data_IF_801948829471
#
_entry.id   IF_801948829471
#
_cell.length_a   1.000
_cell.length_b   1.000
_cell.length_c   1.000
_cell.angle_alpha   90.00
_cell.angle_beta   90.00
_cell.angle_gamma   90.00
#
_symmetry.space_group_name_H-M   'P 1'
#
loop_
_entity.id
_entity.type
_entity.pdbx_description
1 polymer ?
#
# COMPACT_ATOMS: atom_id res chain seq x y z
N UNK A 1 72.57 -26.07 -50.41
CA UNK A 1 71.51 -26.76 -50.13
C UNK A 1 71.21 -26.37 -49.23
N UNK A 2 69.80 -26.95 -49.33
CA UNK A 2 69.07 -26.75 -48.10
C UNK A 2 69.64 -26.11 -46.60
N UNK A 3 68.23 -25.99 -46.11
CA UNK A 3 66.69 -25.59 -45.86
C UNK A 3 65.92 -25.26 -44.51
N UNK A 4 65.33 -24.11 -44.45
CA UNK A 4 64.19 -24.15 -43.13
C UNK A 4 64.62 -23.60 -41.82
N UNK A 5 64.27 -22.75 -41.15
CA UNK A 5 62.66 -22.57 -41.06
C UNK A 5 63.09 -20.82 -39.79
N UNK A 6 61.80 -20.02 -40.28
CA UNK A 6 61.15 -19.48 -39.36
C UNK A 6 61.13 -19.53 -37.64
N UNK A 7 60.94 -18.21 -37.25
CA UNK A 7 60.32 -17.82 -36.12
C UNK A 7 60.31 -16.47 -35.41
N UNK A 8 59.42 -15.49 -35.10
CA UNK A 8 59.00 -14.82 -34.20
C UNK A 8 58.78 -13.06 -34.41
N UNK A 9 58.11 -12.63 -35.55
CA UNK A 9 57.70 -11.33 -35.11
C UNK A 9 56.39 -11.07 -34.17
N UNK A 10 56.50 -10.47 -33.05
CA UNK A 10 55.33 -10.42 -32.08
C UNK A 10 54.57 -9.55 -32.65
N UNK A 11 53.39 -10.04 -32.91
CA UNK A 11 52.15 -8.97 -33.59
C UNK A 11 51.37 -8.71 -32.32
N UNK A 12 51.69 -7.26 -32.17
CA UNK A 12 50.57 -6.21 -30.83
C UNK A 12 49.49 -6.00 -31.11
N UNK A 13 48.46 -7.04 -31.19
CA UNK A 13 46.76 -6.75 -31.16
C UNK A 13 46.31 -6.01 -30.03
N UNK A 14 46.33 -4.73 -30.23
CA UNK A 14 45.36 -3.70 -29.97
C UNK A 14 43.79 -4.16 -29.47
N UNK A 15 43.53 -4.92 -28.52
CA UNK A 15 42.02 -5.19 -28.07
C UNK A 15 41.38 -3.78 -27.58
N UNK A 16 40.63 -2.90 -28.72
CA UNK A 16 39.45 -2.69 -27.90
C UNK A 16 38.92 -2.90 -27.36
N UNK A 17 38.43 -2.41 -26.21
CA UNK A 17 37.27 -3.29 -25.31
C UNK A 17 35.76 -1.88 -25.78
N UNK A 18 35.40 -1.91 -26.58
CA UNK A 18 33.61 -1.04 -26.40
C UNK A 18 33.44 -1.72 -24.71
N UNK A 19 33.58 -0.93 -24.43
CA UNK A 19 32.64 -0.74 -23.51
C UNK A 19 30.80 -0.49 -23.70
N UNK A 20 30.13 -1.40 -24.39
CA UNK A 20 28.91 -1.38 -24.37
C UNK A 20 28.49 -1.28 -22.81
N UNK A 21 28.19 0.25 -22.44
CA UNK A 21 27.24 0.85 -21.56
C UNK A 21 25.73 0.10 -21.37
N UNK A 22 25.45 -1.17 -21.07
CA UNK A 22 23.90 -1.55 -21.04
C UNK A 22 23.26 -0.46 -20.01
N UNK A 23 22.73 0.05 -20.58
CA UNK A 23 21.79 1.46 -20.25
C UNK A 23 20.64 0.55 -20.08
N UNK A 24 20.57 -0.21 -18.95
CA UNK A 24 18.83 -0.42 -18.58
C UNK A 24 17.57 0.42 -19.51
N UNK A 25 16.94 -0.64 -20.00
CA UNK A 25 16.18 0.64 -20.74
C UNK A 25 14.61 0.69 -19.53
N UNK A 26 14.79 2.22 -19.88
CA UNK A 26 13.75 2.78 -18.19
C UNK A 26 12.90 2.35 -18.83
N UNK A 27 11.65 1.45 -18.32
CA UNK A 27 10.42 1.75 -18.45
C UNK A 27 9.69 3.14 -18.64
N UNK A 28 9.22 3.33 -19.96
CA UNK A 28 8.43 4.63 -20.07
C UNK A 28 7.07 4.70 -19.45
N UNK A 29 6.25 3.68 -18.52
CA UNK A 29 5.22 3.49 -17.32
C UNK A 29 5.37 2.61 -16.36
N UNK A 30 4.85 2.83 -15.19
CA UNK A 30 4.64 1.70 -14.65
C UNK A 30 3.21 2.02 -13.52
N UNK A 31 2.64 0.95 -12.76
CA UNK A 31 1.49 0.63 -12.37
C UNK A 31 1.51 0.94 -11.05
N UNK A 32 1.05 1.61 -10.50
CA UNK A 32 1.00 1.86 -8.43
C UNK A 32 -0.19 0.64 -8.24
N UNK A 33 -0.13 0.12 -7.10
CA UNK A 33 -1.59 -0.57 -6.68
C UNK A 33 -1.53 -0.22 -5.36
N UNK A 34 -2.65 0.40 -4.84
CA UNK A 34 -2.54 0.87 -3.12
C UNK A 34 -3.74 -0.21 -2.97
N UNK A 35 -4.18 -0.89 -1.54
CA UNK A 35 -5.16 -1.54 -0.90
C UNK A 35 -5.44 -0.83 0.58
N UNK A 36 -6.42 -0.97 0.82
CA UNK A 36 -6.75 -0.42 1.81
C UNK A 36 -6.15 -1.16 3.52
N UNK A 37 -7.32 -1.20 4.39
CA UNK A 37 -6.17 -1.87 5.83
C UNK A 37 -6.23 -3.07 5.87
N UNK A 38 -5.39 -3.60 6.20
CA UNK A 38 -4.59 -4.88 6.50
C UNK A 38 -4.38 -5.61 7.62
N UNK A 39 -6.26 -5.71 8.32
CA UNK A 39 -6.20 -6.45 9.74
C UNK A 39 -6.32 -7.89 9.98
N UNK A 40 -6.02 -7.84 11.27
CA UNK A 40 -6.16 -9.31 11.62
C UNK A 40 -7.06 -9.51 13.19
N UNK A 41 -8.05 -9.54 12.59
CA UNK A 41 -9.15 -10.11 13.96
C UNK A 41 -9.29 -11.23 14.73
N UNK A 42 -9.33 -11.88 15.87
CA UNK A 42 -9.20 -13.06 16.25
C UNK A 42 -10.09 -13.93 15.71
N UNK A 43 -10.85 -13.83 15.08
CA UNK A 43 -11.86 -14.67 14.20
C UNK A 43 -10.98 -15.22 12.94
N UNK A 44 -10.09 -13.96 12.18
CA UNK A 44 -9.29 -14.41 11.48
C UNK A 44 -8.47 -15.22 11.60
N UNK A 45 -7.61 -14.84 12.77
CA UNK A 45 -6.46 -15.98 13.44
C UNK A 45 -7.30 -17.09 13.63
N UNK A 46 -8.19 -17.28 14.21
CA UNK A 46 -8.82 -18.76 14.34
C UNK A 46 -9.42 -19.33 13.46
N UNK A 47 -9.65 -18.98 12.45
CA UNK A 47 -9.33 -19.37 10.71
C UNK A 47 -8.96 -20.07 10.13
N UNK A 48 -7.70 -18.82 10.40
CA UNK A 48 -5.86 -19.58 9.90
C UNK A 48 -5.18 -19.92 9.98
N UNK A 49 -5.52 -20.48 11.94
CA UNK A 49 -4.79 -21.18 12.70
C UNK A 49 -4.49 -22.81 12.36
N UNK A 50 -3.54 -23.45 12.01
CA UNK A 50 -3.52 -24.73 11.56
C UNK A 50 -3.06 -26.19 13.01
N UNK A 51 -3.51 -27.33 13.23
CA UNK A 51 -3.34 -27.76 14.40
C UNK A 51 -2.05 -28.02 14.94
N UNK A 52 -0.66 -27.67 14.00
CA UNK A 52 0.60 -27.71 14.55
C UNK A 52 0.84 -26.16 15.15
N UNK A 53 -0.10 -25.14 15.25
CA UNK A 53 -0.26 -24.21 16.19
C UNK A 53 0.72 -23.25 15.05
N UNK A 54 1.10 -22.94 14.01
CA UNK A 54 1.30 -22.21 12.88
C UNK A 54 0.03 -21.77 11.98
N UNK A 55 -0.42 -20.26 11.18
CA UNK A 55 -1.21 -19.53 10.93
C UNK A 55 -1.07 -20.13 9.13
N UNK A 56 -1.86 -19.97 8.65
CA UNK A 56 -2.24 -19.79 7.01
C UNK A 56 -3.06 -19.28 6.29
N UNK A 57 -2.46 -18.07 5.54
CA UNK A 57 -3.65 -17.03 5.15
C UNK A 57 -3.31 -16.85 3.32
N UNK A 58 -3.32 -18.16 3.17
CA UNK A 58 -2.89 -18.41 1.70
C UNK A 58 -4.20 -18.21 0.82
N UNK A 59 -5.15 -18.45 1.44
CA UNK A 59 -6.68 -18.46 1.14
C UNK A 59 -6.95 -16.65 1.00
N UNK A 60 -6.78 -16.29 1.38
CA UNK A 60 -7.04 -15.01 1.50
C UNK A 60 -6.65 -14.00 0.19
N UNK A 61 -6.08 -14.05 -0.42
CA UNK A 61 -5.51 -13.21 -1.44
C UNK A 61 -5.84 -14.18 -2.86
N UNK A 62 -6.36 -15.47 -2.90
CA UNK A 62 -6.26 -16.28 -3.84
C UNK A 62 -6.57 -15.43 -5.09
N UNK A 63 -8.11 -14.87 -5.27
CA UNK A 63 -8.52 -14.34 -6.14
C UNK A 63 -8.22 -12.87 -6.98
N UNK A 64 -7.68 -11.88 -5.77
CA UNK A 64 -6.92 -10.67 -6.33
C UNK A 64 -5.89 -10.92 -6.71
N UNK A 65 -5.26 -11.75 -6.58
CA UNK A 65 -3.48 -12.02 -6.52
C UNK A 65 -3.14 -12.08 -8.58
N UNK A 66 -4.74 -11.87 -9.40
CA UNK A 66 -4.32 -11.59 -10.80
C UNK A 66 -3.82 -10.35 -10.92
N UNK A 67 -4.36 -9.16 -9.98
CA UNK A 67 -4.55 -7.67 -9.94
C UNK A 67 -3.04 -7.35 -9.12
N UNK A 68 -2.52 -7.83 -8.28
CA UNK A 68 -1.34 -7.82 -7.83
C UNK A 68 -0.26 -8.13 -8.47
N UNK A 69 -0.39 -8.95 -9.36
CA UNK A 69 0.76 -9.80 -10.19
C UNK A 69 0.75 -8.42 -11.82
N UNK A 70 -0.06 -7.20 -11.87
CA UNK A 70 -0.41 -6.55 -12.64
C UNK A 70 0.66 -5.38 -12.76
N UNK A 71 0.93 -5.33 -10.93
CA UNK A 71 1.15 -3.92 -10.54
C UNK A 71 2.84 -4.20 -10.37
N UNK A 72 3.22 -2.78 -10.63
CA UNK A 72 4.80 -3.09 -10.59
C UNK A 72 5.16 -2.13 -8.77
N UNK A 73 4.34 -1.83 -8.30
CA UNK A 73 4.36 -1.62 -6.50
C UNK A 73 3.11 -1.76 -5.97
N UNK A 74 3.37 -2.47 -5.03
CA UNK A 74 1.83 -2.90 -4.13
C UNK A 74 2.28 -2.23 -2.68
N UNK A 75 1.42 -1.52 -2.39
CA UNK A 75 1.28 -0.66 -0.98
C UNK A 75 -0.04 -0.75 -0.09
N UNK A 76 0.09 -1.44 0.93
CA UNK A 76 -0.91 -1.21 1.97
C UNK A 76 -0.62 -0.86 3.09
N UNK A 77 -2.12 -0.86 4.13
CA UNK A 77 -2.26 0.13 5.23
C UNK A 77 -2.08 -1.38 6.29
N UNK A 78 -0.51 -1.95 7.11
CA UNK A 78 -0.53 -2.38 7.97
C UNK A 78 -1.25 -2.28 9.23
N UNK A 79 -2.32 -2.45 9.49
CA UNK A 79 -3.07 -1.95 10.83
C UNK A 79 -3.44 -2.54 11.58
N UNK A 80 -2.31 -3.36 12.31
CA UNK A 80 -1.82 -4.03 13.37
C UNK A 80 -0.24 -4.21 13.59
N UNK A 81 -0.19 -4.76 14.97
CA UNK A 81 1.29 -4.98 15.26
C UNK A 81 1.53 -6.51 14.86
N UNK A 82 2.69 -6.45 14.86
CA UNK A 82 3.37 -7.73 15.25
C UNK A 82 4.41 -7.79 16.18
N UNK A 83 3.36 -7.55 17.64
CA UNK A 83 3.97 -8.21 18.52
C UNK A 83 4.41 -9.21 19.16
N UNK A 84 4.54 -10.45 18.64
CA UNK A 84 4.44 -11.76 18.98
C UNK A 84 3.47 -11.78 19.77
N UNK A 85 3.28 -13.59 20.20
CA UNK A 85 2.32 -14.06 21.28
C UNK A 85 2.75 -13.24 22.84
N UNK A 86 1.58 -13.52 23.11
CA UNK A 86 0.39 -13.70 23.06
C UNK A 86 -0.24 -13.02 21.59
N UNK A 87 -0.46 -14.04 20.02
CA UNK A 87 -1.55 -13.47 19.62
C UNK A 87 -3.15 -12.44 19.90
N UNK A 88 -3.68 -11.61 19.89
CA UNK A 88 -4.78 -10.96 19.84
C UNK A 88 -5.28 -10.17 18.74
N UNK A 89 -6.81 -10.01 18.34
CA UNK A 89 -7.14 -9.01 18.01
C UNK A 89 -7.81 -7.97 18.34
N UNK A 90 -8.94 -6.93 17.97
CA UNK A 90 -9.11 -6.65 18.60
C UNK A 90 -9.28 -6.03 20.23
N UNK A 91 -9.23 -5.39 20.99
CA UNK A 91 -9.06 -3.69 21.07
C UNK A 91 -7.73 -3.74 20.77
N UNK A 92 -6.90 -4.17 20.55
CA UNK A 92 -5.43 -4.01 20.55
C UNK A 92 -4.86 -5.48 19.67
N UNK A 93 -4.14 -5.19 18.66
CA UNK A 93 -4.11 -6.03 17.99
C UNK A 93 -2.59 -6.60 18.46
N UNK A 94 -2.20 -7.89 18.18
CA UNK A 94 -1.14 -8.75 17.49
C UNK A 94 -1.22 -10.32 16.78
N UNK A 95 -0.70 -9.58 15.07
CA UNK A 95 -0.65 -10.10 14.29
C UNK A 95 0.15 -11.64 14.47
N UNK A 96 -0.23 -12.86 14.00
CA UNK A 96 0.72 -13.77 13.45
C UNK A 96 1.58 -13.17 12.73
N UNK A 97 3.20 -14.09 12.48
CA UNK A 97 4.14 -13.49 11.53
C UNK A 97 3.94 -13.81 10.12
N UNK A 98 3.32 -15.36 9.91
CA UNK A 98 2.52 -15.72 9.31
C UNK A 98 2.19 -15.28 8.32
N UNK A 99 1.29 -13.58 8.90
CA UNK A 99 0.21 -12.43 8.19
C UNK A 99 1.80 -11.99 7.53
N UNK A 100 2.43 -11.52 7.94
CA UNK A 100 3.57 -11.01 6.85
C UNK A 100 4.38 -11.63 5.99
N UNK A 101 4.38 -12.87 6.36
CA UNK A 101 5.10 -13.77 5.36
C UNK A 101 4.00 -14.20 4.22
N UNK A 102 3.08 -13.94 4.61
CA UNK A 102 2.10 -14.17 3.61
C UNK A 102 2.01 -12.81 2.68
N UNK A 103 1.62 -11.62 3.33
CA UNK A 103 1.49 -10.42 2.46
C UNK A 103 3.17 -10.01 1.53
N UNK A 104 4.15 -10.50 2.06
CA UNK A 104 5.63 -10.51 1.33
C UNK A 104 5.40 -11.69 -0.34
N UNK A 105 4.78 -13.38 0.66
CA UNK A 105 4.64 -13.75 -0.45
C UNK A 105 3.90 -13.36 -2.02
N UNK A 106 2.41 -12.79 -1.27
CA UNK A 106 1.53 -11.73 -2.04
C UNK A 106 1.77 -10.67 -3.09
N UNK A 107 3.34 -10.33 -3.00
CA UNK A 107 4.13 -9.35 -3.63
C UNK A 107 3.67 -8.01 -3.44
N UNK A 108 3.29 -7.78 -1.74
CA UNK A 108 3.61 -6.54 -1.22
C UNK A 108 4.55 -5.84 -1.05
N UNK A 109 5.20 -5.16 -1.85
CA UNK A 109 6.41 -4.04 -1.71
C UNK A 109 6.79 -3.04 -0.45
N UNK A 110 5.60 -3.02 -0.38
CA UNK A 110 5.89 -1.70 0.66
C UNK A 110 4.33 -1.61 1.71
N UNK A 111 4.76 -1.38 3.21
CA UNK A 111 3.82 -1.79 3.98
C UNK A 111 3.90 -0.15 4.82
N UNK A 112 2.49 0.53 5.06
CA UNK A 112 2.59 1.74 5.93
C UNK A 112 2.32 1.35 7.03
N UNK A 113 2.69 2.20 8.44
CA UNK A 113 2.66 1.74 9.76
C UNK A 113 1.99 3.07 10.65
N UNK A 114 2.11 4.28 10.48
CA UNK A 114 1.42 5.23 10.87
C UNK A 114 -0.24 4.46 10.86
N UNK A 115 -0.54 4.55 11.34
CA UNK A 115 -1.89 4.35 12.31
C UNK A 115 -2.34 4.51 13.65
N UNK A 116 -3.30 4.31 13.80
CA UNK A 116 -3.51 4.33 15.23
C UNK A 116 -3.41 3.22 15.68
N UNK A 117 -3.55 1.84 15.04
CA UNK A 117 -2.99 0.78 15.85
C UNK A 117 -1.73 0.49 15.99
N UNK A 118 -0.66 1.10 15.38
CA UNK A 118 0.65 1.02 15.70
C UNK A 118 1.28 0.79 17.35
N UNK A 119 0.75 1.30 18.13
CA UNK A 119 1.07 1.28 19.49
C UNK A 119 0.03 0.18 20.44
N UNK A 120 -0.66 -0.70 19.63
CA UNK A 120 -1.72 -1.64 20.40
C UNK A 120 -0.04 -2.61 21.68
N UNK A 121 0.79 -2.60 21.15
CA UNK A 121 1.36 -3.52 22.09
C UNK A 121 2.94 -2.52 22.36
N UNK A 122 2.29 -1.58 22.57
CA UNK A 122 3.74 -0.22 23.21
C UNK A 122 4.88 -0.52 22.29
N UNK A 123 5.77 0.05 22.97
CA UNK A 123 7.25 0.37 22.28
C UNK A 123 7.82 -1.13 22.18
N UNK A 124 7.57 -2.11 22.73
CA UNK A 124 8.36 -3.05 22.32
C UNK A 124 7.54 -3.90 21.24
N UNK A 125 5.89 -3.66 20.96
CA UNK A 125 5.29 -3.79 20.36
C UNK A 125 5.55 -3.12 18.43
N UNK A 126 5.88 -2.16 18.71
CA UNK A 126 6.46 -1.28 17.46
C UNK A 126 7.34 -1.62 17.07
N UNK A 127 8.52 -1.76 17.92
CA UNK A 127 9.84 -2.12 17.78
C UNK A 127 10.14 -3.02 17.33
N UNK A 128 9.27 -4.38 17.25
CA UNK A 128 9.49 -5.73 16.83
C UNK A 128 8.23 -5.21 15.67
N UNK A 129 7.44 -4.70 15.64
CA UNK A 129 7.00 -4.67 14.17
C UNK A 129 7.71 -4.29 13.01
N UNK A 130 8.71 -3.12 13.42
CA UNK A 130 9.91 -2.47 12.51
C UNK A 130 10.66 -4.03 12.07
N UNK A 131 11.08 -4.52 13.31
CA UNK A 131 12.48 -6.01 12.97
C UNK A 131 11.99 -6.43 12.35
N UNK A 132 10.36 -6.94 12.12
CA UNK A 132 9.73 -7.96 11.16
C UNK A 132 9.46 -7.15 9.78
N UNK A 133 9.50 -6.37 9.57
CA UNK A 133 9.43 -5.94 8.28
C UNK A 133 10.92 -5.71 7.32
N UNK A 134 11.91 -4.87 8.55
CA UNK A 134 13.56 -4.97 8.45
C UNK A 134 13.37 -6.59 7.84
N UNK A 135 13.53 -7.28 8.92
CA UNK A 135 14.25 -9.07 8.65
C UNK A 135 13.51 -9.29 7.29
N UNK A 136 12.14 -8.78 6.69
CA UNK A 136 11.48 -9.98 5.27
C UNK A 136 12.53 -8.66 4.13
N UNK A 137 13.03 -7.50 4.50
CA UNK A 137 13.22 -6.72 3.37
C UNK A 137 12.28 -5.70 2.55
N UNK A 138 10.83 -6.13 3.70
CA UNK A 138 9.59 -5.28 3.16
C UNK A 138 9.73 -3.51 3.28
N UNK A 139 10.31 -2.53 2.81
CA UNK A 139 10.46 -1.09 2.49
C UNK A 139 8.94 -0.76 3.44
N UNK A 140 9.34 0.05 4.78
CA UNK A 140 7.96 0.66 5.08
C UNK A 140 8.16 2.28 5.61
N UNK A 141 7.34 2.82 5.55
CA UNK A 141 7.01 4.01 6.10
C UNK A 141 6.12 4.26 7.39
N UNK A 142 6.07 5.44 8.35
CA UNK A 142 5.48 5.99 9.46
C UNK A 142 5.83 5.42 10.46
N UNK A 143 6.25 4.70 11.17
CA UNK A 143 6.80 4.47 12.72
C UNK A 143 8.29 3.45 12.09
N UNK A 144 8.88 4.61 13.67
CA UNK A 144 10.43 4.05 13.51
C UNK A 144 11.04 4.07 14.88
N UNK A 145 12.38 2.96 15.27
CA UNK A 145 12.54 2.43 16.58
C UNK A 145 13.03 3.68 17.47
N UNK A 146 13.55 4.88 16.73
CA UNK A 146 14.50 6.07 16.88
C UNK A 146 13.91 7.03 16.25
N UNK A 147 14.85 8.30 16.42
CA UNK A 147 14.22 9.41 15.56
C UNK A 147 15.29 9.72 14.90
N UNK A 148 16.57 9.14 14.96
CA UNK A 148 17.38 9.29 14.10
C UNK A 148 17.29 8.09 12.87
N UNK A 149 16.83 7.27 12.96
CA UNK A 149 16.65 6.28 12.19
C UNK A 149 15.42 6.90 11.22
N UNK A 150 14.11 7.30 12.04
CA UNK A 150 13.42 8.42 11.18
C UNK A 150 14.17 9.64 10.32
N UNK A 151 14.89 10.24 10.70
CA UNK A 151 15.51 11.18 9.81
C UNK A 151 16.65 10.95 8.64
N UNK A 152 17.03 9.11 9.08
CA UNK A 152 18.07 9.24 7.68
C UNK A 152 16.74 8.04 6.67
N UNK A 153 15.86 7.72 7.00
CA UNK A 153 14.99 6.07 6.33
C UNK A 153 14.02 7.43 5.84
N UNK A 154 13.24 8.60 6.44
CA UNK A 154 11.95 9.12 6.07
C UNK A 154 11.92 10.59 5.04
N UNK A 155 11.63 10.96 3.91
CA UNK A 155 10.84 10.50 3.39
C UNK A 155 10.68 8.70 2.60
N UNK A 156 9.77 8.01 2.60
CA UNK A 156 10.54 6.65 2.12
C UNK A 156 10.36 6.56 0.51
N UNK A 157 11.81 6.93 0.26
CA UNK A 157 12.21 6.61 -1.50
C UNK A 157 11.98 5.26 -1.93
N UNK A 158 11.52 4.52 -2.59
CA UNK A 158 11.17 3.55 -3.37
C UNK A 158 11.79 3.57 -4.84
N UNK A 159 12.59 3.16 -5.66
CA UNK A 159 13.00 2.90 -7.20
C UNK A 159 12.52 1.60 -7.70
N UNK A 160 11.22 1.79 -8.68
CA UNK A 160 10.97 0.83 -9.28
C UNK A 160 11.09 0.78 -10.91
N UNK A 161 11.73 -0.23 -11.94
CA UNK A 161 11.82 -0.01 -13.00
C UNK A 161 12.33 1.60 -13.41
N UNK A 162 13.29 2.15 -12.47
CA UNK A 162 13.77 3.38 -12.59
C UNK A 162 13.00 4.35 -12.31
N UNK A 163 11.67 4.71 -11.90
CA UNK A 163 10.92 5.38 -11.44
C UNK A 163 11.41 5.34 -9.42
N UNK A 164 11.52 7.07 -9.68
CA UNK A 164 11.90 7.27 -8.40
C UNK A 164 10.57 7.78 -7.26
N UNK A 165 9.78 6.94 -6.38
CA UNK A 165 8.93 7.53 -5.52
C UNK A 165 8.64 7.34 -4.59
N UNK A 166 8.55 8.98 -4.00
CA UNK A 166 8.23 8.98 -2.47
C UNK A 166 6.93 9.01 -1.81
N UNK A 167 7.24 7.48 -1.10
CA UNK A 167 6.03 7.71 0.01
C UNK A 167 6.08 8.77 1.34
N UNK A 168 4.80 9.29 1.58
CA UNK A 168 4.78 9.86 2.91
C UNK A 168 3.61 9.68 4.01
N UNK A 169 3.94 8.62 5.14
CA UNK A 169 2.58 8.38 5.75
C UNK A 169 2.48 8.46 7.22
N UNK A 170 1.11 9.12 7.76
CA UNK A 170 0.85 9.99 8.59
C UNK A 170 -0.02 9.72 9.13
N UNK A 171 -0.69 9.19 10.59
CA UNK A 171 -1.52 9.07 12.07
C UNK A 171 -2.23 10.29 12.45
N UNK A 172 -3.56 10.07 12.28
CA UNK A 172 -4.57 11.32 13.02
C UNK A 172 -3.90 10.80 14.58
N UNK A 173 -3.48 9.77 15.03
CA UNK A 173 -3.73 9.44 16.22
C UNK A 173 -2.66 7.72 16.73
N UNK A 174 -3.03 7.53 18.10
CA UNK A 174 -2.23 6.31 18.29
C UNK A 174 -3.37 5.48 19.60
N UNK A 175 -4.82 6.00 19.14
CA UNK A 175 -5.66 5.54 20.32
C UNK A 175 -5.35 5.83 22.19
N UNK A 176 -4.67 6.73 21.70
CA UNK A 176 -5.00 7.74 23.28
C UNK A 176 -3.58 7.09 24.11
N UNK A 177 -2.39 5.73 23.47
CA UNK A 177 -1.58 5.45 23.69
C UNK A 177 0.06 6.18 23.46
N UNK A 178 0.51 6.79 24.08
CA UNK A 178 1.49 8.19 23.90
C UNK A 178 2.92 6.89 23.07
N UNK A 179 3.44 7.76 22.45
CA UNK A 179 4.59 7.35 21.92
C UNK A 179 5.64 7.75 22.75
N UNK A 180 6.51 6.61 23.23
CA UNK A 180 7.51 6.37 24.14
C UNK A 180 8.99 6.69 23.47
N UNK A 181 9.89 7.56 23.69
CA UNK A 181 11.24 7.91 23.50
C UNK A 181 12.26 6.55 23.66
N UNK A 182 13.04 6.27 22.88
CA UNK A 182 13.60 7.00 21.87
C UNK A 182 12.11 7.00 20.39
N UNK A 183 11.53 5.84 20.72
CA UNK A 183 10.30 5.57 19.29
C UNK A 183 9.66 6.88 18.59
N UNK A 184 9.51 6.71 17.08
CA UNK A 184 8.76 7.98 16.73
C UNK A 184 7.66 7.24 15.88
N UNK A 185 6.57 7.91 16.04
CA UNK A 185 5.19 7.86 14.56
C UNK A 185 5.03 9.18 13.97
N UNK A 186 4.79 9.24 12.87
CA UNK A 186 4.78 10.40 11.98
C UNK A 186 3.25 10.13 12.51
N UNK A 187 3.08 11.40 13.07
CA UNK A 187 1.59 12.17 13.39
C UNK A 187 1.55 12.78 12.15
N UNK A 188 0.12 13.68 12.30
CA UNK A 188 -0.83 14.59 11.08
C UNK A 188 -0.39 15.88 11.88
N UNK A 189 1.02 16.64 11.44
CA UNK A 189 0.98 17.90 11.89
C UNK A 189 1.72 18.45 11.11
N UNK A 190 1.31 19.99 9.86
CA UNK A 190 1.23 20.85 9.07
C UNK A 190 3.03 20.83 9.35
N UNK A 191 3.55 21.51 10.38
CA UNK A 191 4.73 22.06 10.23
C UNK A 191 5.63 20.82 9.79
N UNK A 192 5.58 19.91 10.29
CA UNK A 192 6.05 18.23 9.91
C UNK A 192 6.18 18.07 8.71
N UNK A 193 4.88 18.01 7.87
CA UNK A 193 4.68 17.39 6.90
C UNK A 193 5.25 18.44 5.69
N UNK A 194 5.05 19.64 6.20
CA UNK A 194 5.80 20.94 5.28
C UNK A 194 7.43 20.57 4.82
N UNK A 195 7.96 20.03 5.80
CA UNK A 195 9.59 19.90 5.85
C UNK A 195 9.53 18.45 5.34
N UNK A 196 8.81 17.86 5.39
CA UNK A 196 8.92 16.21 4.89
C UNK A 196 9.01 16.22 3.45
N UNK A 197 7.87 17.34 2.94
CA UNK A 197 7.40 17.14 1.76
C UNK A 197 8.96 18.01 0.33
N UNK A 198 9.18 19.60 1.71
CA UNK A 198 10.51 19.76 1.08
C UNK A 198 11.69 18.71 1.24
N UNK A 199 11.63 18.16 2.20
CA UNK A 199 12.58 16.92 1.78
C UNK A 199 12.32 16.05 0.87
N UNK A 200 11.45 15.88 0.70
CA UNK A 200 10.75 14.56 -0.55
C UNK A 200 11.24 15.49 -1.84
N UNK A 201 10.83 16.82 -2.14
CA UNK A 201 11.32 17.12 -3.29
C UNK A 201 12.94 17.61 -3.75
N UNK A 202 13.68 17.82 -3.00
CA UNK A 202 14.75 17.83 -2.56
C UNK A 202 15.52 16.67 -3.06
N UNK A 203 15.02 15.48 -3.03
CA UNK A 203 15.61 13.62 -3.89
C UNK A 203 15.12 13.85 -4.77
N UNK A 204 14.66 14.57 -6.00
CA UNK A 204 14.11 14.34 -7.11
C UNK A 204 13.33 13.65 -7.37
N UNK A 205 12.25 13.20 -6.95
CA UNK A 205 11.53 11.90 -7.34
C UNK A 205 10.69 12.40 -8.46
N UNK A 206 10.32 11.45 -8.98
CA UNK A 206 8.82 11.07 -10.24
C UNK A 206 7.91 11.94 -10.05
N UNK A 207 7.86 10.91 -8.55
CA UNK A 207 6.33 11.36 -7.76
C UNK A 207 6.27 11.29 -6.10
N UNK A 208 5.43 12.14 -5.43
CA UNK A 208 5.22 12.28 -4.24
C UNK A 208 3.86 11.70 -3.81
N UNK A 209 3.52 10.78 -3.06
CA UNK A 209 2.16 10.51 -2.77
C UNK A 209 1.90 9.99 -1.36
N UNK A 210 1.43 11.16 -0.57
CA UNK A 210 1.15 11.18 0.22
C UNK A 210 -0.17 10.41 1.68
N UNK A 211 0.30 9.33 1.92
CA UNK A 211 -0.59 8.48 2.41
C UNK A 211 -1.04 8.39 4.38
N UNK A 212 -2.71 8.96 4.08
CA UNK A 212 -3.09 9.39 5.51
C UNK A 212 -4.25 8.34 6.02
N UNK A 213 -3.76 8.66 7.33
CA UNK A 213 -4.79 7.66 8.30
C UNK A 213 -5.05 8.68 9.09
N UNK A 214 -6.76 8.25 8.55
CA UNK A 214 -7.31 9.91 9.09
C UNK A 214 -8.88 10.06 9.13
N UNK A 215 -9.87 10.94 9.19
CA UNK A 215 -11.28 10.97 9.00
C UNK A 215 -11.62 10.07 10.88
N UNK A 216 -13.01 9.92 10.41
CA UNK A 216 -13.75 9.48 11.33
C UNK A 216 -14.16 8.02 11.16
N UNK A 217 -13.86 6.78 11.90
CA UNK A 217 -14.71 5.49 11.60
C UNK A 217 -16.05 5.37 10.92
N UNK A 218 -16.30 4.62 10.04
CA UNK A 218 -17.55 4.19 9.46
C UNK A 218 -18.29 5.47 8.81
N UNK A 219 -17.68 6.50 8.61
CA UNK A 219 -18.28 7.31 7.34
C UNK A 219 -18.22 7.59 6.04
N UNK A 220 -18.99 7.58 5.62
CA UNK A 220 -18.85 7.54 4.35
C UNK A 220 -18.51 7.95 3.49
N UNK A 221 -17.99 9.58 4.15
CA UNK A 221 -17.92 10.84 3.36
C UNK A 221 -16.58 11.49 4.26
N UNK A 222 -15.63 12.05 3.96
CA UNK A 222 -14.71 12.47 4.03
C UNK A 222 -15.10 14.06 4.84
N UNK A 223 -14.71 14.40 6.14
CA UNK A 223 -14.93 15.97 6.09
C UNK A 223 -14.17 16.89 5.38
N UNK A 224 -14.50 17.97 5.89
CA UNK A 224 -14.28 19.57 5.46
C UNK A 224 -12.60 19.69 5.45
N UNK A 225 -11.70 19.26 6.90
CA UNK A 225 -10.86 18.69 7.16
C UNK A 225 -10.01 17.90 6.33
N UNK A 226 -10.57 16.53 6.03
CA UNK A 226 -9.55 15.99 4.82
C UNK A 226 -9.45 16.26 3.54
N UNK A 227 -10.27 17.19 2.70
CA UNK A 227 -10.79 17.77 2.06
C UNK A 227 -9.21 18.75 1.82
N UNK A 228 -9.56 19.33 2.73
CA UNK A 228 -8.64 20.93 3.04
C UNK A 228 -6.86 20.00 3.08
N UNK A 229 -6.40 19.49 3.80
CA UNK A 229 -5.49 18.70 4.36
C UNK A 229 -4.81 17.95 3.21
N UNK A 230 -5.67 17.44 2.20
CA UNK A 230 -5.20 16.86 0.98
C UNK A 230 -4.88 17.98 -0.58
N UNK A 231 -6.03 18.86 -0.16
CA UNK A 231 -5.19 20.31 -1.30
C UNK A 231 -4.58 20.57 -0.87
N UNK A 232 -4.00 21.11 0.01
CA UNK A 232 -2.70 21.92 1.34
C UNK A 232 -1.48 21.07 0.29
N UNK A 233 -1.62 19.71 0.99
CA UNK A 233 -0.82 19.11 0.45
C UNK A 233 0.17 19.11 -1.00
N UNK A 234 -1.07 18.78 -1.94
CA UNK A 234 -1.16 18.84 -3.25
C UNK A 234 -0.38 20.31 -3.79
N UNK A 235 -1.03 21.36 -2.96
CA UNK A 235 -0.56 22.61 -3.05
C UNK A 235 1.39 23.11 -2.85
N UNK A 236 1.30 22.24 -1.95
CA UNK A 236 2.86 21.87 -1.67
C UNK A 236 3.50 21.14 -2.71
N UNK A 237 3.13 20.72 -3.70
CA UNK A 237 3.71 19.34 -4.54
C UNK A 237 3.62 17.78 -3.98
N UNK A 238 2.82 17.41 -3.23
CA UNK A 238 2.25 16.03 -3.54
C UNK A 238 1.47 15.85 -4.54
N UNK A 239 1.63 14.77 -5.33
CA UNK A 239 0.79 14.43 -6.53
C UNK A 239 0.03 13.89 -6.38
N UNK A 240 0.07 12.77 -5.24
CA UNK A 240 -1.45 12.09 -5.15
C UNK A 240 -1.59 11.31 -3.64
N UNK A 241 -3.19 11.44 -3.38
CA UNK A 241 -3.16 11.36 -2.01
C UNK A 241 -3.93 9.67 -1.79
N UNK A 242 -3.76 9.09 -0.79
CA UNK A 242 -4.08 7.96 -0.79
C UNK A 242 -4.23 7.76 0.77
N UNK A 243 -6.19 7.76 1.46
CA UNK A 243 -6.61 7.47 2.62
C UNK A 243 -6.99 6.15 3.16
N UNK A 244 -6.58 6.07 4.22
CA UNK A 244 -7.17 4.59 4.87
C UNK A 244 -7.74 5.46 6.93
N UNK A 245 -8.25 4.69 7.15
CA UNK A 245 -8.98 4.61 8.42
C UNK A 245 -10.58 4.50 9.01
N UNK A 246 -11.27 4.98 7.85
CA UNK A 246 -13.02 5.06 7.99
C UNK A 246 -13.24 3.73 8.11
N UNK A 247 -12.62 2.58 7.78
CA UNK A 247 -12.56 1.13 7.70
C UNK A 247 -13.83 0.61 6.55
N UNK A 248 -14.46 1.92 5.95
CA UNK A 248 -15.67 2.01 4.98
C UNK A 248 -15.06 2.64 3.50
N UNK A 249 -15.59 2.44 2.51
CA UNK A 249 -14.67 3.07 1.51
C UNK A 249 -15.72 4.96 1.47
N UNK A 250 -14.81 5.28 0.89
CA UNK A 250 -15.11 6.92 0.76
C UNK A 250 -14.87 7.04 -0.86
N UNK A 251 -15.33 8.34 -1.35
CA UNK A 251 -15.23 9.08 -2.67
C UNK A 251 -13.64 9.02 -2.90
N UNK A 252 -13.63 9.64 -4.44
CA UNK A 252 -12.14 9.57 -5.33
C UNK A 252 -12.66 10.76 -5.76
N UNK A 253 -11.45 11.71 -5.79
CA UNK A 253 -11.16 12.92 -6.89
C UNK A 253 -10.21 13.15 -7.44
N UNK A 254 -9.89 13.24 -9.06
CA UNK A 254 -9.44 13.28 -9.46
C UNK A 254 -9.25 14.83 -9.74
N UNK A 255 -8.23 15.64 -9.00
CA UNK A 255 -8.10 17.33 -9.18
C UNK A 255 -6.95 17.25 -10.42
N UNK A 256 -7.88 18.35 -11.23
CA UNK A 256 -7.03 19.12 -12.38
C UNK A 256 -6.16 20.62 -11.78
N UNK A 257 -5.12 21.20 -11.89
CA UNK A 257 -4.32 22.78 -11.94
C UNK A 257 -5.06 23.23 -12.52
N UNK A 258 -5.42 24.42 -12.40
CA UNK A 258 -6.10 25.53 -13.99
C UNK A 258 -4.57 26.01 -14.31
N UNK A 259 -3.95 25.70 -13.68
CA UNK A 259 -2.05 26.51 -14.51
C UNK A 259 -1.42 25.27 -15.24
N UNK A 260 -1.20 24.04 -14.73
CA UNK A 260 -0.82 23.13 -15.58
C UNK A 260 -1.63 21.91 -15.90
N UNK A 261 -1.49 21.13 -16.33
CA UNK A 261 -2.25 19.82 -16.98
C UNK A 261 -2.00 18.98 -15.91
N UNK A 262 -1.65 19.04 -15.10
CA UNK A 262 -1.48 17.91 -14.19
C UNK A 262 -2.65 17.39 -13.49
N UNK A 263 -2.76 16.02 -13.10
CA UNK A 263 -3.94 15.31 -12.57
C UNK A 263 -3.59 14.87 -11.45
N UNK A 264 -3.95 14.72 -10.46
CA UNK A 264 -4.11 14.86 -9.05
C UNK A 264 -4.79 13.62 -8.19
N UNK A 265 -5.20 12.45 -8.21
CA UNK A 265 -5.93 11.33 -7.29
C UNK A 265 -6.08 11.71 -5.80
N UNK A 266 -6.64 12.24 -5.43
CA UNK A 266 -7.69 11.66 -4.16
C UNK A 266 -8.28 10.69 -3.54
N UNK A 267 -7.52 9.56 -2.84
CA UNK A 267 -8.48 8.68 -2.46
C UNK A 267 -8.76 8.60 -1.11
N UNK A 268 -10.09 9.20 -0.59
CA UNK A 268 -10.37 9.95 0.69
C UNK A 268 -9.96 8.61 1.80
N UNK A 269 -10.61 7.20 1.44
CA UNK A 269 -10.56 5.92 2.59
C UNK A 269 -10.75 5.11 1.09
N UNK A 270 -9.72 3.71 1.29
CA UNK A 270 -9.65 2.78 1.04
C UNK A 270 -10.43 1.62 1.45
N UNK A 271 -11.31 1.74 2.24
CA UNK A 271 -11.73 0.70 2.80
C UNK A 271 -10.90 -0.69 3.32
N UNK A 272 -11.59 -1.17 4.09
CA UNK A 272 -11.05 -2.63 4.72
C UNK A 272 -10.41 -3.39 3.64
N UNK A 273 -9.04 -3.76 3.69
CA UNK A 273 -8.78 -4.65 2.13
C UNK A 273 -9.46 -6.10 2.97
N UNK A 274 -8.68 -6.84 4.36
CA UNK A 274 -8.75 -7.76 4.67
C UNK A 274 -9.04 -7.45 6.32
N UNK A 275 -10.34 -8.02 6.81
CA UNK A 275 -11.30 -7.81 7.93
C UNK A 275 -11.90 -8.37 8.27
N UNK A 276 -12.85 -8.22 9.88
CA UNK A 276 -13.96 -9.18 10.19
C UNK A 276 -14.65 -7.90 10.86
N UNK A 277 -14.60 -6.72 10.97
CA UNK A 277 -15.47 -6.00 11.17
C UNK A 277 -16.99 -5.88 10.60
N UNK A 278 -17.62 -5.56 11.93
CA UNK A 278 -19.17 -5.76 11.70
C UNK A 278 -20.23 -4.95 10.83
N UNK A 279 -19.52 -3.53 11.78
CA UNK A 279 -20.96 -2.37 11.20
C UNK A 279 -20.70 -2.25 9.24
N UNK A 280 -21.57 -1.77 8.71
CA UNK A 280 -22.01 -1.90 7.45
C UNK A 280 -21.12 -0.80 7.13
N UNK A 281 -21.02 -1.69 5.52
CA UNK A 281 -19.74 -0.73 4.47
C UNK A 281 -18.17 -1.71 5.16
N UNK A 282 -18.44 -2.60 5.93
CA UNK A 282 -16.75 -2.59 6.83
C UNK A 282 -16.28 -4.05 6.29
N UNK A 283 -17.67 -4.66 5.68
CA UNK A 283 -16.94 -6.00 4.85
C UNK A 283 -16.06 -5.99 3.67
N UNK A 284 -16.09 -5.05 3.37
CA UNK A 284 -14.71 -4.83 1.97
C UNK A 284 -14.31 -3.14 1.79
N UNK A 285 -13.78 -3.23 0.77
CA UNK A 285 -13.26 -2.06 1.03
C UNK A 285 -12.65 -1.84 -1.04
N UNK A 286 -11.66 -1.35 -1.84
CA UNK A 286 -11.16 -1.11 -3.12
C UNK A 286 -9.27 -1.51 -2.86
N UNK A 287 -9.30 -1.17 -4.13
CA UNK A 287 -7.95 -1.15 -4.91
C UNK A 287 -7.85 0.05 -5.60
N UNK A 288 -6.85 0.85 -5.37
CA UNK A 288 -6.70 1.84 -6.56
C UNK A 288 -5.24 1.83 -7.31
N UNK A 289 -5.80 2.00 -8.36
CA UNK A 289 -4.66 2.01 -9.75
C UNK A 289 -3.92 3.44 -9.94
N UNK A 290 -3.00 3.20 -9.84
CA UNK A 290 -2.40 4.52 -10.51
C UNK A 290 -1.33 4.04 -11.90
N UNK A 291 -1.41 4.39 -12.87
CA UNK A 291 -0.31 4.77 -14.36
C UNK A 291 0.40 5.68 -14.35
N UNK A 292 1.17 6.08 -14.23
CA UNK A 292 2.33 6.78 -14.41
C UNK A 292 3.41 6.46 -15.74
N UNK A 293 3.20 7.55 -16.14
CA UNK A 293 4.19 7.77 -17.63
C UNK A 293 5.22 8.94 -17.44
N UNK A 294 6.29 8.64 -17.93
CA UNK A 294 7.62 9.88 -18.46
C UNK A 294 6.93 10.32 -19.47
N UNK A 295 6.39 11.54 -19.88
CA UNK A 295 6.33 12.09 -21.30
C UNK A 295 7.14 13.53 -21.26
N UNK A 296 8.40 13.74 -22.18
CA UNK A 296 9.39 14.84 -22.20
C UNK A 296 9.74 15.02 -21.02
N UNK A 297 10.39 13.88 -20.62
CA UNK A 297 11.54 13.86 -19.40
C UNK A 297 10.77 14.28 -17.98
N UNK A 298 9.27 14.47 -17.70
CA UNK A 298 8.41 14.98 -16.90
C UNK A 298 7.24 13.53 -16.52
N UNK A 299 7.48 12.73 -14.95
CA UNK A 299 6.55 12.11 -14.84
C UNK A 299 4.84 12.22 -14.74
N UNK A 300 4.07 11.51 -15.42
CA UNK A 300 2.53 12.23 -15.43
C UNK A 300 1.79 11.04 -14.99
N UNK A 301 0.32 11.25 -14.22
CA UNK A 301 -0.56 10.38 -14.21
C UNK A 301 -1.46 9.98 -15.58
N UNK A 302 -0.74 8.97 -16.34
CA UNK A 302 -1.74 9.13 -17.27
C UNK A 302 -2.83 7.78 -17.21
N UNK A 303 -3.15 7.14 -16.42
CA UNK A 303 -4.52 6.41 -15.94
C UNK A 303 -4.75 6.74 -14.61
N UNK A 304 -5.99 6.04 -13.94
CA UNK A 304 -6.29 5.76 -12.62
C UNK A 304 -7.45 5.26 -12.81
N UNK A 305 -7.88 4.29 -11.77
CA UNK A 305 -9.14 3.59 -11.41
C UNK A 305 -9.02 2.76 -10.41
N UNK A 306 -10.31 2.35 -9.65
CA UNK A 306 -10.47 1.61 -8.50
C UNK A 306 -11.17 0.34 -9.13
N UNK A 307 -11.04 -0.91 -8.40
CA UNK A 307 -12.16 -1.76 -8.18
C UNK A 307 -12.02 -2.42 -6.62
N UNK A 308 -13.66 -2.44 -6.50
CA UNK A 308 -14.06 -3.09 -5.13
C UNK A 308 -13.41 -4.73 -4.83
N UNK A 309 -13.31 -5.05 -4.06
CA UNK A 309 -13.08 -6.22 -3.52
C UNK A 309 -14.13 -6.44 -1.74
N UNK A 310 -14.63 -7.44 -1.47
CA UNK A 310 -15.63 -7.92 -0.83
C UNK A 310 -14.90 -8.91 0.22
N UNK A 311 -14.95 -8.89 1.45
CA UNK A 311 -14.09 -9.88 2.28
C UNK A 311 -15.55 -11.05 2.64
N UNK A 312 -15.72 -12.39 2.10
CA UNK A 312 -15.67 -13.49 2.17
C UNK A 312 -15.45 -14.39 3.62
N UNK A 313 -16.29 -14.62 4.02
CA UNK A 313 -16.25 -15.29 5.80
C UNK A 313 -16.64 -16.95 5.87
N UNK A 314 -15.91 -16.85 6.54
CA UNK A 314 -16.05 -18.79 6.85
C UNK A 314 -17.22 -19.35 7.35
N UNK A 315 -18.22 -18.15 8.11
CA UNK A 315 -19.75 -18.24 8.69
C UNK A 315 -20.76 -18.00 7.48
N UNK A 316 -20.04 -17.68 6.40
CA UNK A 316 -20.69 -17.12 4.75
C UNK A 316 -20.74 -18.32 3.74
N UNK A 317 -19.38 -18.68 3.87
CA UNK A 317 -18.85 -19.34 2.56
C UNK A 317 -19.06 -20.79 2.94
N UNK A 318 -18.83 -21.34 4.10
CA UNK A 318 -18.72 -22.35 4.48
C UNK A 318 -17.20 -23.23 4.37
N UNK A 319 -15.95 -22.26 3.72
CA UNK A 319 -15.14 -22.92 3.48
C UNK A 319 -14.19 -22.56 4.99
N UNK A 320 -12.95 -22.97 5.15
CA UNK A 320 -12.26 -22.82 6.15
C UNK A 320 -11.75 -21.81 6.61
N UNK A 321 -11.70 -20.40 5.54
CA UNK A 321 -10.15 -19.64 5.37
C UNK A 321 -11.58 -18.46 4.93
N UNK A 322 -11.11 -17.04 5.16
CA UNK A 322 -11.69 -15.94 4.58
C UNK A 322 -11.06 -15.88 2.63
N UNK A 323 -11.98 -15.23 2.23
CA UNK A 323 -11.22 -14.82 1.20
C UNK A 323 -11.95 -13.85 0.66
N UNK A 324 -10.78 -12.62 -0.23
CA UNK A 324 -10.98 -11.39 -0.81
C UNK A 324 -11.50 -12.13 -2.53
N UNK A 325 -12.81 -11.41 -2.71
CA UNK A 325 -13.55 -11.84 -3.99
C UNK A 325 -13.16 -9.77 -4.53
N UNK A 326 -12.76 -10.20 -5.69
CA UNK A 326 -13.48 -8.29 -7.00
C UNK A 326 -15.16 -8.76 -6.87
N UNK A 327 -15.75 -7.78 -7.07
CA UNK A 327 -17.02 -7.76 -7.21
C UNK A 327 -17.61 -8.00 -8.70
N UNK A 328 -16.20 -8.45 -9.56
CA UNK A 328 -17.02 -8.90 -11.09
C UNK A 328 -16.33 -10.68 -11.05
N UNK A 329 -16.24 -11.13 -9.81
CA UNK A 329 -16.15 -12.51 -9.61
C UNK A 329 -16.92 -13.38 -10.21
N UNK A 330 -16.54 -14.41 -11.12
CA UNK A 330 -17.80 -15.05 -11.60
C UNK A 330 -18.68 -15.85 -10.59
N UNK A 331 -20.24 -15.69 -10.51
CA UNK A 331 -21.04 -16.22 -10.12
C UNK A 331 -20.96 -17.47 -9.51
N UNK A 332 -20.06 -18.49 -10.18
CA UNK A 332 -20.43 -20.14 -9.75
C UNK A 332 -18.86 -19.90 -8.86
N UNK A 333 -18.32 -19.18 -8.40
CA UNK A 333 -17.09 -19.26 -7.12
C UNK A 333 -18.27 -18.86 -5.69
N UNK A 334 -19.25 -18.60 -6.13
CA UNK A 334 -19.80 -17.62 -4.53
C UNK A 334 -20.89 -18.68 -4.48
N UNK A 335 -21.43 -18.99 -3.34
CA UNK A 335 -22.98 -20.07 -2.55
C UNK A 335 -23.73 -18.51 -2.71
N UNK A 336 -25.20 -18.95 -2.21
CA UNK A 336 -26.14 -17.98 -2.27
C UNK A 336 -26.26 -17.08 -1.00
N UNK A 337 -25.45 -17.27 -0.02
CA UNK A 337 -25.52 -16.64 1.19
C UNK A 337 -24.31 -15.35 0.95
N UNK A 338 -23.06 -15.50 0.16
CA UNK A 338 -22.11 -14.95 -0.32
C UNK A 338 -22.56 -13.55 -1.24
N UNK A 339 -23.26 -14.53 -2.15
CA UNK A 339 -23.92 -13.32 -3.30
C UNK A 339 -25.24 -12.27 -2.98
N UNK A 340 -25.66 -12.71 -1.85
CA UNK A 340 -26.42 -12.06 -1.52
C UNK A 340 -25.91 -10.88 -0.43
N UNK A 341 -24.78 -11.31 0.34
CA UNK A 341 -24.50 -9.72 0.96
C UNK A 341 -23.20 -9.25 0.33
N UNK A 342 -22.38 -10.06 -0.85
CA UNK A 342 -21.60 -9.00 -1.32
C UNK A 342 -22.43 -8.76 -2.32
N UNK A 343 -23.49 -8.52 -3.35
CA UNK A 343 -24.40 -8.41 -3.86
C UNK A 343 -25.15 -6.66 -2.91
N UNK A 344 -25.38 -7.00 -1.72
CA UNK A 344 -25.44 -5.75 -0.72
C UNK A 344 -24.48 -4.70 -0.50
N UNK A 345 -23.35 -5.44 -0.50
CA UNK A 345 -21.88 -3.98 -0.49
C UNK A 345 -21.76 -3.75 -1.53
N UNK A 346 -21.79 -4.04 -2.86
CA UNK A 346 -21.84 -3.58 -4.33
C UNK A 346 -23.03 -2.44 -4.42
N UNK A 347 -23.97 -2.84 -4.04
CA UNK A 347 -25.15 -1.92 -4.49
C UNK A 347 -25.08 -0.43 -3.72
N UNK A 348 -24.59 -1.07 -2.25
CA UNK A 348 -23.82 0.35 -1.39
C UNK A 348 -23.01 1.42 -1.62
N UNK A 349 -21.51 0.97 -2.40
CA UNK A 349 -20.37 1.45 -2.61
C UNK A 349 -20.81 2.15 -3.81
N UNK A 350 -21.25 1.78 -5.12
CA UNK A 350 -21.15 1.93 -6.02
C UNK A 350 -22.37 3.24 -6.48
N UNK A 351 -23.67 2.93 -5.61
CA UNK A 351 -23.99 4.17 -5.14
C UNK A 351 -23.68 5.08 -4.51
N UNK A 352 -22.76 5.12 -3.65
CA UNK A 352 -21.80 6.12 -3.81
C UNK A 352 -20.88 6.77 -4.10
N UNK A 353 -20.47 5.78 -4.90
CA UNK A 353 -19.32 6.43 -5.87
C UNK A 353 -19.79 7.04 -6.88
N UNK A 354 -20.97 6.60 -7.58
CA UNK A 354 -22.17 7.50 -8.46
C UNK A 354 -22.64 8.87 -8.35
N UNK A 355 -22.91 9.01 -7.01
CA UNK A 355 -22.76 10.76 -6.78
C UNK A 355 -21.39 11.32 -6.10
N UNK A 356 -20.70 10.74 -5.58
CA UNK A 356 -19.57 11.25 -4.94
C UNK A 356 -17.80 11.07 -5.91
N UNK A 357 -18.08 10.45 -6.24
CA UNK A 357 -16.59 10.23 -7.03
C UNK A 357 -16.67 11.11 -8.66
N UNK A 358 -15.14 11.58 -8.66
CA UNK A 358 -15.30 12.57 -9.92
C UNK A 358 -14.38 12.13 -11.02
N UNK A 359 -13.73 12.06 -11.58
CA UNK A 359 -12.97 12.22 -12.81
C UNK A 359 -11.91 10.85 -12.55
N UNK A 360 -12.70 9.82 -12.03
CA UNK A 360 -12.05 7.98 -12.09
C UNK A 360 -13.17 7.42 -12.26
N UNK A 361 -13.02 5.89 -12.75
CA UNK A 361 -14.01 4.99 -12.71
C UNK A 361 -13.69 3.61 -12.04
N UNK A 362 -14.79 2.82 -11.97
CA UNK A 362 -14.22 1.50 -11.45
C UNK A 362 -13.84 1.00 -12.73
N UNK A 363 -12.69 -0.07 -12.26
CA UNK A 363 -12.35 -1.40 -13.82
C UNK A 363 -12.59 -2.57 -12.90
N UNK A 364 -12.44 -3.37 -13.20
CA UNK A 364 -12.32 -5.01 -13.54
C UNK A 364 -11.17 -5.71 -13.82
N UNK A 365 -10.92 -6.77 -13.38
CA UNK A 365 -9.97 -7.89 -13.30
C UNK A 365 -10.17 -9.54 -13.37
#
# INVERSE_FOLDING_TARGET
>A
MNAFSLKRIGLLMACWLSATLFRAQTADSIRLLFVGDLMQHQAQMDAAKRPDGTYDYTSYFRQVRPEFDRADLLVGNLEVTLGGKPYRGYPAFSAPDEFLYELKRVGFDVLLTANNHCLDRGRKGLERTVRMLDSLEIPHAGTYREVEERSRRYPLLVTVKGFRIVLLNYTYGTNGIPVTPPNYVNGIDRAQIREDILKARRMKPDVIIACMHWGIEYQSLPRRQERELARWMIGLGVDHVIGSHPHVVQPLEVLTDSVTPGRHLVAYSLGNFVSNMHPTGTDGGMMVSLTLRRVEGRTRLADCGYAFVWTSRPVLSRKPGYELYPLNIADNLLNVNEKERMSRFARQVRSLMERETKGIKEYFF
#
